data_IF_908301116889
#
_entry.id   IF_908301116889
#
_cell.length_a   1.000
_cell.length_b   1.000
_cell.length_c   1.000
_cell.angle_alpha   90.00
_cell.angle_beta   90.00
_cell.angle_gamma   90.00
#
_symmetry.space_group_name_H-M   'P 1'
#
loop_
_entity.id
_entity.type
_entity.pdbx_description
1 polymer ?
#
# COMPACT_ATOMS: atom_id res chain seq x y z
N UNK A 1 10.80 15.88 0.10
CA UNK A 1 10.86 14.58 0.60
C UNK A 1 9.38 14.09 0.95
N UNK A 2 8.29 12.84 0.26
CA UNK A 2 7.65 13.31 0.37
C UNK A 2 7.80 11.83 2.14
N UNK A 3 6.46 11.63 2.15
CA UNK A 3 6.10 11.18 3.73
C UNK A 3 5.27 9.97 2.85
N UNK A 4 6.07 8.93 3.67
CA UNK A 4 4.93 7.68 3.89
C UNK A 4 4.26 7.44 5.19
N UNK A 5 3.05 7.45 5.51
CA UNK A 5 1.98 7.68 6.02
C UNK A 5 1.49 6.06 6.61
N UNK A 6 1.94 5.21 7.49
CA UNK A 6 1.24 4.22 8.40
C UNK A 6 0.53 4.57 9.27
N UNK A 7 -0.84 3.91 9.09
CA UNK A 7 -2.01 4.00 9.85
C UNK A 7 -2.95 2.23 10.16
N UNK A 8 -2.73 2.13 11.09
CA UNK A 8 -3.79 0.46 11.48
C UNK A 8 -5.15 0.94 12.21
N UNK A 9 -5.97 0.67 11.41
CA UNK A 9 -7.45 0.54 11.92
C UNK A 9 -7.65 -0.40 12.18
N UNK A 10 -7.69 -0.46 13.93
CA UNK A 10 -7.92 -1.85 14.67
C UNK A 10 -9.25 -2.07 14.74
N UNK A 11 -10.36 -1.13 14.39
CA UNK A 11 -12.11 -2.28 13.54
C UNK A 11 -12.35 -3.40 12.73
N UNK A 12 -11.24 -2.33 11.54
CA UNK A 12 -11.10 -3.29 10.43
C UNK A 12 -10.09 -4.14 10.44
N UNK A 13 -9.34 -4.17 11.47
CA UNK A 13 -8.14 -4.92 11.28
C UNK A 13 -7.01 -4.86 9.66
N UNK A 14 -7.29 -3.43 9.20
CA UNK A 14 -6.58 -3.30 7.89
C UNK A 14 -5.32 -1.91 7.89
N UNK A 15 -4.04 -2.18 7.74
CA UNK A 15 -3.00 -1.68 7.90
C UNK A 15 -2.68 -0.49 6.37
N UNK A 16 -2.81 0.33 6.64
CA UNK A 16 -3.13 1.54 5.52
C UNK A 16 -1.35 1.62 5.47
N UNK A 17 -0.67 2.00 4.42
CA UNK A 17 0.35 2.79 3.90
C UNK A 17 0.60 3.50 2.68
N UNK A 18 0.68 4.47 2.86
CA UNK A 18 0.22 5.74 1.96
C UNK A 18 1.53 6.27 1.26
N UNK A 19 2.09 6.65 0.47
CA UNK A 19 2.67 7.51 -0.19
C UNK A 19 2.51 8.56 -1.04
N UNK A 20 1.01 8.85 -0.88
CA UNK A 20 0.30 9.62 -1.65
C UNK A 20 -1.27 9.68 -0.55
N UNK A 21 -1.65 11.35 -0.52
CA UNK A 21 -3.15 11.39 -0.10
C UNK A 21 -4.34 10.26 -1.18
N UNK A 22 -5.21 9.82 -0.69
CA UNK A 22 -6.23 8.87 -1.53
C UNK A 22 -6.84 10.31 -2.64
N UNK A 23 -7.36 10.25 -3.59
CA UNK A 23 -7.57 11.31 -4.70
C UNK A 23 -9.32 10.61 -5.93
N UNK A 24 -10.30 11.27 -5.95
CA UNK A 24 -11.16 10.91 -7.31
C UNK A 24 -10.51 10.55 -7.89
N UNK A 25 -11.01 8.95 -8.59
CA UNK A 25 -9.83 8.09 -9.81
C UNK A 25 -9.09 7.86 -9.69
N UNK A 26 -8.58 7.43 -8.37
CA UNK A 26 -7.76 6.83 -8.30
C UNK A 26 -7.69 5.27 -8.64
N UNK A 27 -7.31 4.43 -9.00
CA UNK A 27 -7.00 2.84 -9.57
C UNK A 27 -7.01 2.05 -8.11
N UNK A 28 -7.40 0.86 -8.25
CA UNK A 28 -7.68 0.05 -7.21
C UNK A 28 -7.54 -1.39 -7.89
N UNK A 29 -6.64 -1.99 -6.76
CA UNK A 29 -6.15 -3.62 -7.37
C UNK A 29 -5.60 -4.19 -6.59
N UNK A 30 -6.44 -5.54 -6.70
CA UNK A 30 -5.98 -6.64 -5.28
C UNK A 30 -4.62 -7.07 -6.18
N UNK A 31 -3.45 -7.09 -4.98
CA UNK A 31 -2.05 -7.44 -5.58
C UNK A 31 -1.84 -8.90 -5.46
N UNK A 32 -1.87 -9.37 -4.30
CA UNK A 32 -1.87 -10.55 -3.25
C UNK A 32 -2.62 -10.50 -1.92
N UNK A 33 -3.07 -12.06 -1.81
CA UNK A 33 -4.25 -12.31 -1.07
C UNK A 33 -3.99 -11.44 0.44
N UNK A 34 -5.12 -10.15 0.09
CA UNK A 34 -5.39 -9.87 1.32
C UNK A 34 -4.54 -8.30 0.97
N UNK A 35 -4.47 -7.92 -0.05
CA UNK A 35 -3.28 -6.57 -0.13
C UNK A 35 -4.16 -6.17 -1.24
N UNK A 36 -4.53 -4.63 -1.08
CA UNK A 36 -4.93 -4.22 -2.31
C UNK A 36 -3.92 -2.82 -2.42
N UNK A 37 -3.69 -2.40 -3.77
CA UNK A 37 -2.50 -1.37 -4.04
C UNK A 37 -3.96 -0.12 -4.48
N UNK A 38 -3.73 0.75 -4.21
CA UNK A 38 -4.04 1.93 -4.92
C UNK A 38 -3.28 2.53 -6.02
N UNK A 39 -3.09 2.83 -6.91
CA UNK A 39 -2.50 3.05 -8.18
C UNK A 39 -3.06 4.35 -9.07
N UNK A 40 -2.27 4.70 -9.58
CA UNK A 40 -2.05 6.46 -10.76
C UNK A 40 -2.65 5.32 -11.35
N UNK A 41 -3.82 6.07 -12.08
CA UNK A 41 -4.84 5.99 -13.01
C UNK A 41 -4.18 6.19 -14.47
N UNK A 42 -3.19 6.74 -14.75
CA UNK A 42 -2.64 6.96 -15.94
C UNK A 42 -1.48 5.50 -15.90
N UNK A 43 -0.25 5.71 -14.94
CA UNK A 43 0.74 5.47 -15.13
C UNK A 43 1.06 3.83 -14.53
N UNK A 44 0.07 3.50 -13.18
CA UNK A 44 -0.29 2.36 -12.97
C UNK A 44 0.86 2.51 -11.54
N UNK A 45 1.63 3.44 -11.22
CA UNK A 45 1.85 3.51 -10.39
C UNK A 45 1.07 3.43 -8.88
N UNK A 46 2.04 2.46 -8.11
CA UNK A 46 1.64 2.28 -6.57
C UNK A 46 1.79 3.92 -5.67
N UNK A 47 0.38 3.98 -5.12
CA UNK A 47 0.44 5.35 -4.43
C UNK A 47 -0.19 4.82 -2.80
N UNK A 48 -0.31 3.57 -2.64
CA UNK A 48 -1.19 3.23 -1.12
C UNK A 48 -1.17 1.68 -1.38
N UNK A 49 -0.65 1.13 -0.33
CA UNK A 49 -1.30 -0.79 -0.25
C UNK A 49 -2.51 -0.29 0.84
N UNK A 50 -3.49 -1.44 0.81
CA UNK A 50 -4.66 -1.34 1.84
C UNK A 50 -4.01 -2.97 2.65
N UNK A 51 -3.33 -3.27 3.70
CA UNK A 51 -3.25 -4.63 4.01
C UNK A 51 -4.39 -5.61 5.17
N UNK A 52 -4.97 -6.02 4.62
CA UNK A 52 -6.03 -6.62 5.07
C UNK A 52 -5.61 -7.81 5.68
N UNK A 53 -7.01 -8.13 7.37
CA UNK A 53 -6.69 -9.39 7.84
C UNK A 53 -5.34 -8.88 8.92
N UNK A 54 -4.65 -8.03 9.32
CA UNK A 54 -3.52 -7.67 9.45
C UNK A 54 -3.20 -9.10 10.82
N UNK A 55 -4.27 -9.25 11.62
CA UNK A 55 -4.03 -10.23 12.93
C UNK A 55 -3.93 -11.37 12.36
N UNK A 56 -4.40 -12.08 11.38
CA UNK A 56 -4.37 -12.98 10.41
C UNK A 56 -2.59 -13.63 9.92
N UNK A 57 -1.77 -12.83 9.78
CA UNK A 57 -0.80 -12.51 9.47
C UNK A 57 0.27 -12.62 10.37
N UNK A 58 0.30 -12.82 11.82
CA UNK A 58 1.06 -13.27 12.88
C UNK A 58 2.42 -12.30 12.68
N UNK A 59 2.46 -10.82 12.65
CA UNK A 59 3.29 -9.73 12.37
C UNK A 59 4.16 -10.12 11.25
N UNK A 60 3.54 -11.02 10.28
CA UNK A 60 4.63 -11.54 9.25
C UNK A 60 3.86 -10.66 7.82
N UNK A 61 4.58 -9.88 7.11
CA UNK A 61 4.07 -9.14 5.63
C UNK A 61 4.61 -9.53 4.94
N UNK A 62 4.45 -10.16 3.53
CA UNK A 62 5.10 -10.45 2.39
C UNK A 62 4.46 -9.39 1.26
N UNK A 63 5.47 -8.18 0.72
CA UNK A 63 4.65 -7.61 -0.08
C UNK A 63 5.94 -7.44 -1.23
N UNK A 64 5.84 -8.31 -1.97
CA UNK A 64 7.18 -8.17 -3.32
C UNK A 64 7.05 -6.98 -3.74
N UNK A 65 5.99 -6.25 -4.30
CA UNK A 65 5.54 -4.48 -4.85
C UNK A 65 6.23 -3.85 -4.33
N UNK A 66 6.69 -3.65 -2.79
CA UNK A 66 6.85 -2.69 -2.39
C UNK A 66 8.37 -2.51 -2.25
N UNK A 67 9.19 -3.68 -2.85
CA UNK A 67 10.40 -3.81 -2.68
C UNK A 67 11.07 -2.53 -4.36
N UNK A 68 9.62 -3.04 -4.63
CA UNK A 68 10.35 -1.85 -6.19
C UNK A 68 9.53 -0.69 -6.07
N UNK A 69 8.89 -0.45 -5.14
CA UNK A 69 8.25 1.03 -4.84
C UNK A 69 9.74 1.73 -3.90
N UNK A 70 10.21 0.96 -2.88
CA UNK A 70 11.35 1.31 -2.02
C UNK A 70 12.73 1.40 -3.10
N UNK A 71 12.88 0.66 -3.74
CA UNK A 71 13.87 0.82 -5.14
C UNK A 71 13.75 1.56 -5.65
N UNK A 72 12.96 2.61 -6.44
CA UNK A 72 11.96 3.50 -7.15
C UNK A 72 12.52 4.93 -6.10
N UNK A 73 12.51 4.98 -4.53
CA UNK A 73 12.60 5.80 -3.54
C UNK A 73 13.94 6.34 -3.44
N UNK A 74 14.54 4.50 -3.37
CA UNK A 74 16.03 4.74 -2.92
C UNK A 74 16.96 5.20 -4.08
N UNK A 75 16.71 5.71 -5.22
CA UNK A 75 17.63 6.02 -6.26
C UNK A 75 17.65 7.22 -6.55
N UNK A 76 16.43 8.20 -5.60
CA UNK A 76 16.70 9.52 -5.82
C UNK A 76 18.16 9.97 -5.54
#
# INVERSE_FOLDING_TARGET
MEKVTIQFDTEGDILYVEFCKPYKGQGSTEVSGGVVARTHPITGRIESLEILDMSARNGKLELPMIVEALEFVGTD
#
